data_IF_254119856934
#
_entry.id   IF_254119856934
#
_cell.length_a   1.000
_cell.length_b   1.000
_cell.length_c   1.000
_cell.angle_alpha   90.00
_cell.angle_beta   90.00
_cell.angle_gamma   90.00
#
_symmetry.space_group_name_H-M   'P 1'
#
loop_
_entity.id
_entity.type
_entity.pdbx_description
1 polymer ?
#
# COMPACT_ATOMS: atom_id res chain seq x y z
N UNK A 1 -24.44 39.11 10.69
CA UNK A 1 -23.68 37.96 11.08
C UNK A 1 -22.57 37.04 10.96
N UNK A 2 -21.44 36.91 11.36
CA UNK A 2 -20.15 36.88 10.41
C UNK A 2 -19.89 35.44 11.26
N UNK A 3 -20.57 34.25 10.34
CA UNK A 3 -19.90 32.22 11.03
C UNK A 3 -18.39 32.24 11.33
N UNK A 4 -18.06 32.47 12.34
CA UNK A 4 -16.64 31.91 12.72
C UNK A 4 -16.34 29.67 12.03
N UNK A 5 -15.78 29.86 10.94
CA UNK A 5 -15.49 28.56 10.95
C UNK A 5 -14.21 28.38 11.86
N UNK A 6 -14.53 27.14 12.50
CA UNK A 6 -13.64 26.50 13.82
C UNK A 6 -13.30 25.67 13.11
N UNK A 7 -11.58 26.14 12.86
CA UNK A 7 -10.67 24.88 12.56
C UNK A 7 -10.53 24.11 13.86
N UNK A 8 -11.12 22.68 13.47
CA UNK A 8 -10.60 21.54 14.18
C UNK A 8 -9.80 20.83 13.54
N UNK A 9 -8.46 21.20 13.89
CA UNK A 9 -7.07 20.17 13.52
C UNK A 9 -7.51 19.22 15.02
N UNK A 10 -7.77 17.99 14.03
CA UNK A 10 -8.12 16.84 14.69
C UNK A 10 -6.56 16.10 14.86
N UNK A 11 -5.78 16.08 15.83
CA UNK A 11 -4.80 15.64 15.89
C UNK A 11 -4.97 14.22 17.02
N UNK A 12 -4.46 13.11 16.02
CA UNK A 12 -4.67 11.63 16.42
C UNK A 12 -3.32 11.39 17.73
N UNK A 13 -3.38 11.19 19.08
CA UNK A 13 -2.71 11.04 19.67
C UNK A 13 -2.00 9.33 19.43
N UNK A 14 -1.10 9.37 18.52
CA UNK A 14 -0.83 7.56 18.16
C UNK A 14 0.50 7.51 19.05
N UNK A 15 0.00 7.19 20.36
CA UNK A 15 0.86 5.91 21.37
C UNK A 15 0.39 4.84 20.72
N UNK A 16 0.98 3.66 19.67
CA UNK A 16 0.76 2.66 19.23
C UNK A 16 1.74 1.79 20.18
N UNK A 17 0.94 1.06 21.17
CA UNK A 17 1.65 0.47 21.60
C UNK A 17 1.84 -1.03 20.06
N UNK A 18 2.62 -1.12 19.54
CA UNK A 18 2.89 -1.86 18.59
C UNK A 18 3.43 -3.34 18.76
N UNK A 19 1.71 -4.22 18.44
CA UNK A 19 2.83 -6.22 18.52
C UNK A 19 3.93 -6.25 17.71
N UNK A 20 4.24 -7.61 17.64
CA UNK A 20 5.68 -7.72 16.69
C UNK A 20 5.38 -7.72 15.24
N UNK A 21 4.32 -8.07 15.08
CA UNK A 21 3.87 -8.48 13.47
C UNK A 21 3.60 -6.95 13.30
N UNK A 22 3.09 -6.03 14.02
CA UNK A 22 2.42 -4.37 13.40
C UNK A 22 4.00 -3.85 13.31
N UNK A 23 5.10 -4.27 14.13
CA UNK A 23 6.63 -3.58 14.08
C UNK A 23 6.87 -3.67 13.04
N UNK A 24 7.16 -5.22 12.47
CA UNK A 24 7.79 -5.83 11.15
C UNK A 24 7.14 -4.91 10.35
N UNK A 25 5.92 -4.96 10.36
CA UNK A 25 5.03 -4.69 9.28
C UNK A 25 4.95 -3.10 8.77
N UNK A 26 5.51 -1.91 9.84
CA UNK A 26 5.90 -0.63 9.91
C UNK A 26 7.51 -0.71 9.38
N UNK A 27 8.64 -1.70 9.64
CA UNK A 27 9.62 -1.49 9.40
C UNK A 27 10.00 -1.25 8.08
N UNK A 28 8.96 -2.48 7.76
CA UNK A 28 9.24 -2.77 6.33
C UNK A 28 8.44 -1.40 5.47
N UNK A 29 7.41 -1.15 5.27
CA UNK A 29 6.91 0.04 5.30
C UNK A 29 8.34 1.24 5.31
N UNK A 30 8.28 1.39 6.82
CA UNK A 30 9.67 2.69 6.45
C UNK A 30 10.79 2.25 5.76
N UNK A 31 10.98 0.89 5.26
CA UNK A 31 12.09 0.74 4.30
C UNK A 31 11.45 0.70 2.79
N UNK A 32 10.51 1.46 2.50
CA UNK A 32 9.28 0.95 1.16
C UNK A 32 9.36 -0.16 0.71
N UNK A 33 8.81 -1.20 1.35
CA UNK A 33 8.51 -2.69 1.19
C UNK A 33 6.89 -2.85 1.38
N UNK A 34 6.57 -3.50 0.46
CA UNK A 34 5.24 -3.84 1.09
C UNK A 34 4.73 -4.82 -0.01
N UNK A 35 4.15 -5.78 0.86
CA UNK A 35 3.96 -7.69 0.38
C UNK A 35 2.56 -7.85 0.08
N UNK A 36 2.63 -8.21 -0.96
CA UNK A 36 0.86 -9.13 -1.46
C UNK A 36 1.16 -10.34 -0.88
N UNK A 37 0.54 -11.05 -0.10
CA UNK A 37 0.72 -12.54 0.45
C UNK A 37 -0.44 -13.07 0.14
N UNK A 38 -1.04 -14.44 0.09
CA UNK A 38 -2.15 -14.84 -0.27
C UNK A 38 -3.12 -14.57 -1.41
N UNK A 39 -4.18 -14.60 -0.74
CA UNK A 39 -5.61 -14.01 -1.83
C UNK A 39 -5.48 -12.14 -1.99
N UNK A 40 -5.81 -12.15 -3.19
CA UNK A 40 -5.74 -10.17 -3.31
C UNK A 40 -7.61 -10.08 -3.35
N UNK A 41 -7.38 -9.71 -1.70
CA UNK A 41 -8.90 -9.43 -1.70
C UNK A 41 -9.59 -7.84 -1.44
N UNK A 42 -10.62 -7.49 -1.74
CA UNK A 42 -10.64 -5.59 -1.32
C UNK A 42 -10.18 -4.68 -0.43
N UNK A 43 -10.36 -5.71 0.88
CA UNK A 43 -9.74 -4.84 2.39
C UNK A 43 -8.23 -5.20 2.28
N UNK A 44 -7.27 -5.97 1.78
CA UNK A 44 -6.11 -5.96 1.09
C UNK A 44 -5.79 -5.08 0.03
N UNK A 45 -6.52 -5.07 -0.88
CA UNK A 45 -6.04 -4.03 -2.04
C UNK A 45 -6.37 -2.76 -2.03
N UNK A 46 -7.19 -2.35 -0.67
CA UNK A 46 -8.04 -0.51 0.06
C UNK A 46 -6.80 -0.30 0.78
N UNK A 47 -5.88 -1.89 1.88
CA UNK A 47 -4.90 -1.11 2.40
C UNK A 47 -3.46 -0.84 1.54
N UNK A 48 -2.94 -1.54 0.75
CA UNK A 48 -2.32 -1.47 -0.40
C UNK A 48 -2.39 0.07 -0.79
N UNK A 49 -3.59 0.15 -1.33
CA UNK A 49 -3.74 1.99 -2.15
C UNK A 49 -3.54 2.81 -0.92
N UNK A 50 -3.69 2.07 0.43
CA UNK A 50 -3.43 3.82 0.80
C UNK A 50 -1.86 3.77 1.47
N UNK A 51 -0.91 2.45 1.63
CA UNK A 51 0.13 2.50 1.62
C UNK A 51 1.18 3.27 0.34
N UNK A 52 1.01 2.40 -0.56
CA UNK A 52 1.48 3.40 -1.86
C UNK A 52 1.02 4.43 -2.41
N UNK A 53 0.31 5.30 -1.39
CA UNK A 53 -0.30 6.56 -1.78
C UNK A 53 0.22 7.94 -1.01
N UNK A 54 0.96 7.17 0.30
CA UNK A 54 1.63 7.66 1.21
C UNK A 54 3.01 7.56 0.93
N UNK A 55 3.57 6.25 0.28
CA UNK A 55 4.76 6.06 -0.49
C UNK A 55 5.22 7.43 -1.43
N UNK A 56 3.98 7.09 -2.59
CA UNK A 56 4.15 7.78 -3.80
C UNK A 56 4.71 9.13 -3.60
N UNK A 57 4.71 9.73 -2.10
CA UNK A 57 5.14 11.22 -1.63
C UNK A 57 6.82 11.42 -1.65
N UNK A 58 7.04 10.49 -1.75
CA UNK A 58 8.71 10.56 -1.82
C UNK A 58 9.38 10.41 -2.91
N UNK A 59 8.88 10.05 -3.86
CA UNK A 59 9.57 9.96 -5.03
C UNK A 59 10.74 8.89 -5.26
N UNK A 60 10.68 8.15 -4.68
CA UNK A 60 11.74 6.91 -4.50
C UNK A 60 11.26 5.67 -4.81
N UNK A 61 12.36 4.71 -5.04
CA UNK A 61 11.73 3.13 -5.14
C UNK A 61 10.85 2.71 -3.99
N UNK A 62 10.38 1.74 -5.15
CA UNK A 62 9.14 0.60 -3.75
C UNK A 62 9.33 -0.30 -4.14
N UNK A 63 9.52 -1.42 -3.40
CA UNK A 63 9.76 -2.91 -3.80
C UNK A 63 8.29 -3.89 -3.28
N UNK A 64 7.56 -4.28 -4.05
CA UNK A 64 6.13 -4.65 -4.01
C UNK A 64 7.14 -6.50 -3.84
N UNK A 65 6.91 -7.12 -2.84
CA UNK A 65 6.83 -8.89 -2.56
C UNK A 65 5.79 -9.18 -2.81
N UNK A 66 5.64 -10.19 -3.73
CA UNK A 66 4.64 -10.83 -3.88
C UNK A 66 4.28 -12.67 -3.77
N UNK A 67 3.84 -12.75 -2.93
CA UNK A 67 3.65 -14.69 -3.05
C UNK A 67 2.14 -15.00 -2.77
N UNK A 68 1.11 -15.12 -4.28
CA UNK A 68 0.22 -14.73 -4.15
C UNK A 68 -0.54 -15.45 -5.39
N UNK A 69 -1.95 -16.51 -4.90
CA UNK A 69 -2.55 -16.93 -5.49
C UNK A 69 -3.75 -16.65 -6.43
N UNK A 70 -3.49 -14.95 -6.77
CA UNK A 70 -3.98 -13.85 -7.53
C UNK A 70 -5.26 -13.84 -6.77
N UNK A 71 -6.72 -13.29 -7.34
CA UNK A 71 -7.79 -12.83 -6.54
C UNK A 71 -8.26 -12.20 -7.47
N UNK A 72 -9.68 -11.51 -6.71
CA UNK A 72 -10.24 -10.69 -7.41
C UNK A 72 -10.25 -9.44 -8.06
N UNK A 73 -10.42 -9.55 -9.38
CA UNK A 73 -10.22 -8.66 -10.65
C UNK A 73 -10.21 -7.05 -10.17
N UNK A 74 -11.53 -6.41 -9.44
CA UNK A 74 -11.65 -5.27 -9.50
C UNK A 74 -10.80 -5.07 -7.85
N UNK A 75 -10.30 -5.88 -7.18
CA UNK A 75 -9.37 -5.61 -6.02
C UNK A 75 -7.87 -5.23 -6.79
N UNK A 76 -7.64 -6.36 -7.81
CA UNK A 76 -6.20 -6.34 -8.45
C UNK A 76 -6.30 -5.34 -9.02
N UNK A 77 -6.79 -4.37 -9.50
CA UNK A 77 -7.45 -3.42 -10.64
C UNK A 77 -7.00 -2.30 -9.44
N UNK A 78 -7.54 -2.25 -8.25
CA UNK A 78 -7.17 -1.04 -7.62
C UNK A 78 -5.50 -1.05 -7.19
N UNK A 79 -4.92 -1.84 -6.85
CA UNK A 79 -3.68 -2.22 -6.66
C UNK A 79 -2.66 -1.78 -7.81
N UNK A 80 -3.32 -1.83 -9.31
CA UNK A 80 -2.67 -2.01 -10.50
C UNK A 80 -2.61 0.13 -10.64
N UNK A 81 -4.18 0.30 -10.16
CA UNK A 81 -4.81 1.85 -10.50
C UNK A 81 -3.19 3.00 -9.27
N UNK A 82 -2.89 2.35 -7.82
CA UNK A 82 -2.22 2.72 -6.96
C UNK A 82 -0.88 2.47 -7.44
N UNK A 83 -0.22 1.56 -8.02
CA UNK A 83 0.77 1.30 -8.41
C UNK A 83 1.21 2.59 -9.62
N UNK A 84 0.14 2.65 -10.69
CA UNK A 84 0.62 3.63 -11.61
C UNK A 84 0.62 5.11 -10.85
N UNK A 85 -0.76 5.52 -10.51
CA UNK A 85 0.23 6.45 -9.72
C UNK A 85 1.09 6.83 -8.97
N UNK A 86 1.68 5.81 -8.12
CA UNK A 86 2.72 6.24 -7.69
C UNK A 86 4.21 6.32 -8.59
N UNK A 87 3.65 5.11 -10.03
CA UNK A 87 4.70 6.03 -11.08
C UNK A 87 4.74 7.10 -11.46
N UNK A 88 3.40 7.84 -11.61
CA UNK A 88 2.97 9.19 -12.09
C UNK A 88 3.72 10.15 -11.38
N UNK A 89 4.37 9.99 -10.34
CA UNK A 89 4.40 10.73 -9.22
C UNK A 89 6.02 10.68 -9.00
N UNK A 90 6.10 9.53 -10.11
CA UNK A 90 8.31 9.36 -9.94
C UNK A 90 8.39 8.27 -9.02
N UNK A 91 7.80 7.69 -8.62
CA UNK A 91 8.42 6.21 -7.71
C UNK A 91 8.93 5.35 -8.97
N UNK A 92 9.78 4.63 -8.71
CA UNK A 92 10.43 3.58 -9.31
C UNK A 92 9.55 2.38 -8.75
N UNK A 93 8.61 1.64 -8.79
CA UNK A 93 7.78 0.16 -8.54
C UNK A 93 8.94 -1.14 -8.97
N UNK A 94 8.94 -2.09 -8.09
CA UNK A 94 9.91 -2.84 -8.70
C UNK A 94 9.53 -4.50 -8.02
N UNK A 95 8.59 -4.87 -8.77
CA UNK A 95 7.58 -5.99 -8.24
C UNK A 95 9.36 -7.51 -8.24
N UNK A 96 8.90 -8.34 -7.00
CA UNK A 96 9.64 -9.06 -6.57
C UNK A 96 8.80 -10.45 -6.12
N UNK A 97 9.21 -12.04 -7.06
CA UNK A 97 8.08 -12.75 -6.83
C UNK A 97 9.06 -13.82 -5.76
N UNK A 98 8.54 -13.84 -4.84
CA UNK A 98 9.25 -14.65 -2.96
C UNK A 98 8.67 -15.99 -3.04
N UNK A 99 7.68 -16.70 -4.11
CA UNK A 99 7.47 -17.51 -3.82
C UNK A 99 6.50 -17.76 -5.68
N UNK A 100 5.18 -17.80 -5.61
CA UNK A 100 4.53 -18.01 -6.78
C UNK A 100 3.84 -16.77 -7.01
N UNK A 101 3.41 -16.39 -8.20
CA UNK A 101 2.52 -15.42 -8.63
C UNK A 101 1.48 -16.22 -10.05
N UNK A 102 0.30 -16.17 -9.22
CA UNK A 102 -0.66 -16.72 -10.26
C UNK A 102 -2.20 -15.64 -10.60
N UNK A 103 -2.71 -15.79 -11.38
CA UNK A 103 -3.64 -14.57 -11.90
C UNK A 103 -3.49 -12.94 -11.85
N UNK A 104 -4.23 -12.72 -11.13
CA UNK A 104 -4.56 -10.73 -11.06
C UNK A 104 -2.77 -10.76 -10.46
N UNK A 105 -2.24 -11.70 -9.65
CA UNK A 105 -1.26 -10.91 -9.12
C UNK A 105 0.09 -11.45 -10.46
N UNK A 106 -0.24 -12.21 -11.31
CA UNK A 106 0.45 -12.24 -12.60
C UNK A 106 0.43 -11.00 -13.31
N UNK A 107 -0.88 -10.11 -13.04
CA UNK A 107 -0.90 -9.20 -14.06
C UNK A 107 -0.57 -7.94 -13.21
N UNK A 108 -0.64 -8.05 -11.98
CA UNK A 108 -0.33 -6.72 -10.62
C UNK A 108 1.36 -6.68 -10.72
N UNK A 109 2.16 -7.51 -10.73
CA UNK A 109 3.70 -7.68 -11.35
C UNK A 109 4.45 -6.65 -12.68
#
# INVERSE_FOLDING_TARGET
MKKQRSNHSWTLPVEADLNFCDLIEAKMFNSRVISINGEIEECGAGLMTNQLQVLAECNDEITLLITSNGGAVDAGGAIIRAIRYAQEKGCRIIGEVRGYTMSMATIVL
#
